data_IF_612390683442
#
_entry.id   IF_612390683442
#
_cell.length_a   1.000
_cell.length_b   1.000
_cell.length_c   1.000
_cell.angle_alpha   90.00
_cell.angle_beta   90.00
_cell.angle_gamma   90.00
#
_symmetry.space_group_name_H-M   'P 1'
#
loop_
_entity.id
_entity.type
_entity.pdbx_description
1 polymer ?
#
# COMPACT_ATOMS: atom_id res chain seq x y z
N UNK A 1 0.13 -10.01 14.56
CA UNK A 1 -0.42 -11.11 13.70
C UNK A 1 -0.91 -10.54 12.67
N UNK A 2 -0.05 -10.95 11.43
CA UNK A 2 -0.67 -10.17 10.07
C UNK A 2 -1.67 -11.47 9.56
N UNK A 3 -3.04 -11.00 9.32
CA UNK A 3 -3.52 -11.96 8.21
C UNK A 3 -3.64 -11.31 6.75
N UNK A 4 -3.27 -11.98 6.32
CA UNK A 4 -2.73 -12.45 4.50
C UNK A 4 -4.02 -12.98 4.12
N UNK A 5 -4.85 -11.90 3.69
CA UNK A 5 -6.24 -11.87 3.36
C UNK A 5 -5.38 -11.82 1.63
N UNK A 6 -5.69 -13.63 1.32
CA UNK A 6 -5.50 -14.13 -0.42
C UNK A 6 -6.58 -13.77 -0.89
N UNK A 7 -7.14 -12.93 -1.61
CA UNK A 7 -8.18 -12.57 -2.38
C UNK A 7 -9.33 -12.72 -1.74
N UNK A 8 -9.76 -11.24 -1.71
CA UNK A 8 -11.34 -11.23 -2.16
C UNK A 8 -11.15 -9.11 -3.13
N UNK A 9 -12.11 -9.81 -4.58
CA UNK A 9 -11.83 -8.89 -5.59
C UNK A 9 -12.90 -8.04 -5.35
N UNK A 10 -12.91 -7.24 -4.57
CA UNK A 10 -14.31 -6.60 -4.92
C UNK A 10 -13.67 -4.80 -3.97
N UNK A 11 -13.81 -4.15 -5.10
CA UNK A 11 -13.24 -2.49 -4.99
C UNK A 11 -11.94 -3.09 -5.30
N UNK A 12 -10.98 -3.11 -6.44
CA UNK A 12 -10.03 -3.17 -6.51
C UNK A 12 -10.22 -1.46 -6.96
N UNK A 13 -9.64 -0.22 -6.26
CA UNK A 13 -9.44 0.72 -6.86
C UNK A 13 -8.87 0.75 -8.26
N UNK A 14 -8.76 1.37 -9.17
CA UNK A 14 -8.11 1.46 -10.29
C UNK A 14 -6.76 1.88 -10.50
N UNK A 15 -6.59 2.62 -9.78
CA UNK A 15 -5.11 2.68 -8.88
C UNK A 15 -4.47 1.43 -8.79
N UNK A 16 -4.78 0.31 -8.14
CA UNK A 16 -3.77 -0.25 -7.67
C UNK A 16 -4.01 -1.56 -8.71
N UNK A 17 -4.58 -1.91 -9.59
CA UNK A 17 -4.73 -2.32 -10.86
C UNK A 17 -3.38 -1.52 -12.21
N UNK A 18 -3.54 -0.43 -11.66
CA UNK A 18 -2.30 0.42 -12.70
C UNK A 18 -0.88 -0.11 -12.04
N UNK A 19 -1.05 -0.10 -10.99
CA UNK A 19 0.33 -0.62 -9.94
C UNK A 19 0.72 -2.08 -10.48
N UNK A 20 0.06 -3.28 -10.01
CA UNK A 20 0.12 -3.94 -10.91
C UNK A 20 1.08 -4.20 -12.36
N UNK A 21 -0.05 -3.78 -13.41
CA UNK A 21 0.52 -3.45 -14.87
C UNK A 21 2.19 -3.10 -14.43
N UNK A 22 2.21 -1.92 -13.66
CA UNK A 22 3.58 -1.56 -13.52
C UNK A 22 4.45 -2.93 -13.16
N UNK A 23 4.55 -2.66 -12.12
CA UNK A 23 5.14 -4.24 -11.54
C UNK A 23 5.74 -4.91 -12.69
N UNK A 24 4.29 -5.67 -13.41
CA UNK A 24 4.78 -6.65 -14.35
C UNK A 24 5.61 -6.14 -15.42
N UNK A 25 5.40 -5.00 -16.05
CA UNK A 25 5.59 -4.46 -16.99
C UNK A 25 7.56 -4.20 -16.82
N UNK A 26 7.88 -3.46 -15.43
CA UNK A 26 8.69 -3.70 -15.35
C UNK A 26 9.90 -4.64 -14.44
N UNK A 27 9.38 -6.21 -14.29
CA UNK A 27 9.50 -6.89 -13.58
C UNK A 27 10.20 -6.80 -11.85
N UNK A 28 9.26 -5.67 -11.79
CA UNK A 28 9.62 -5.67 -10.13
C UNK A 28 8.57 -6.38 -9.34
N UNK A 29 10.06 -7.96 -8.89
CA UNK A 29 9.09 -8.75 -8.08
C UNK A 29 9.10 -8.23 -6.36
N UNK A 30 7.93 -8.33 -6.45
CA UNK A 30 6.78 -8.19 -5.06
C UNK A 30 6.00 -8.92 -4.52
N UNK A 31 5.98 -8.79 -3.20
CA UNK A 31 4.54 -9.95 -2.71
C UNK A 31 4.02 -8.55 -2.01
N UNK A 32 2.56 -8.38 -2.54
CA UNK A 32 1.46 -7.74 -2.92
C UNK A 32 0.34 -7.91 -1.53
N UNK A 33 0.29 -7.32 -0.19
CA UNK A 33 -0.29 -7.52 1.12
C UNK A 33 -1.48 -5.97 1.22
N UNK A 34 -2.02 -6.87 2.21
CA UNK A 34 -3.07 -5.32 2.37
C UNK A 34 -2.98 -6.02 4.71
N UNK A 35 -3.48 -4.80 5.21
CA UNK A 35 -3.21 -4.53 6.19
C UNK A 35 -4.04 -4.16 7.01
N UNK A 36 -5.13 -4.70 7.74
CA UNK A 36 -5.99 -4.60 8.78
C UNK A 36 -5.94 -4.36 10.24
N UNK A 37 -6.76 -3.92 10.97
CA UNK A 37 -6.35 -4.14 12.44
C UNK A 37 -7.82 -4.29 12.59
N UNK A 38 -8.32 -4.84 14.16
CA UNK A 38 -9.56 -5.42 14.78
C UNK A 38 -10.45 -3.96 15.04
N UNK A 39 -9.60 -2.69 15.03
CA UNK A 39 -9.82 -1.22 15.33
C UNK A 39 -10.65 -0.81 13.67
N UNK A 40 -10.51 -1.64 12.76
CA UNK A 40 -10.97 -1.30 11.52
C UNK A 40 -9.59 -0.29 10.81
N UNK A 41 -8.83 -0.20 11.28
CA UNK A 41 -7.29 1.05 10.31
C UNK A 41 -7.13 -0.28 9.42
N UNK A 42 -6.93 0.31 8.07
CA UNK A 42 -6.62 -0.20 7.22
C UNK A 42 -5.19 0.29 6.48
N UNK A 43 -4.75 -0.50 5.76
CA UNK A 43 -3.42 0.61 4.55
C UNK A 43 -4.16 -0.33 3.42
N UNK A 44 -3.98 0.73 2.31
CA UNK A 44 -4.95 0.16 1.11
C UNK A 44 -3.96 -1.02 0.41
N UNK A 45 -2.73 -0.74 0.28
CA UNK A 45 -1.68 -1.24 -0.10
C UNK A 45 -0.30 -1.87 -0.22
N UNK A 46 -0.02 -2.79 0.49
CA UNK A 46 1.57 -2.98 0.76
C UNK A 46 2.29 -3.63 0.01
N UNK A 47 3.57 -3.39 -0.37
CA UNK A 47 4.87 -4.38 -1.12
C UNK A 47 5.84 -4.55 -0.20
N UNK A 48 5.85 -5.65 -0.16
CA UNK A 48 7.15 -6.34 0.28
C UNK A 48 8.26 -6.57 -0.86
N UNK A 49 9.45 -5.99 -0.49
CA UNK A 49 10.57 -5.73 -1.46
C UNK A 49 12.13 -6.15 -0.94
N UNK A 50 12.67 -7.02 -1.40
CA UNK A 50 14.24 -6.82 -1.18
C UNK A 50 14.27 -7.09 0.73
N UNK A 51 13.42 -7.88 1.47
CA UNK A 51 12.92 -7.56 2.50
C UNK A 51 12.50 -6.69 3.49
N UNK A 52 12.03 -5.25 2.92
CA UNK A 52 12.20 -4.12 3.01
C UNK A 52 10.48 -4.20 2.58
N UNK A 53 9.47 -3.61 3.87
CA UNK A 53 8.11 -3.14 3.54
C UNK A 53 7.35 -1.62 3.72
N UNK A 54 6.91 -1.56 1.88
CA UNK A 54 6.22 -0.54 1.59
C UNK A 54 4.91 -0.01 1.92
N UNK A 55 4.45 0.46 2.13
CA UNK A 55 3.07 0.81 2.82
C UNK A 55 2.39 1.98 1.96
N UNK A 56 1.54 1.94 1.19
CA UNK A 56 0.61 2.81 0.22
C UNK A 56 -0.85 2.81 0.61
N UNK A 57 -0.78 4.82 0.90
CA UNK A 57 -2.11 4.74 1.18
C UNK A 57 -2.88 6.05 0.22
N UNK A 58 -3.63 5.64 -0.59
CA UNK A 58 -4.38 6.58 -1.51
C UNK A 58 -5.68 7.27 -0.90
N UNK A 59 -5.43 8.53 -1.02
CA UNK A 59 -6.11 9.93 -1.05
C UNK A 59 -5.63 10.80 -1.82
N UNK A 60 -7.43 11.65 -2.16
CA UNK A 60 -7.50 12.41 -3.14
C UNK A 60 -6.59 14.13 -2.98
N UNK A 61 -6.39 14.09 -1.39
CA UNK A 61 -5.42 15.54 -1.12
C UNK A 61 -4.51 14.48 0.18
N UNK A 62 -3.52 15.58 0.83
CA UNK A 62 -2.91 15.42 1.44
C UNK A 62 -3.82 15.22 2.94
N UNK A 63 -3.79 13.74 3.82
CA UNK A 63 -4.48 13.88 5.21
C UNK A 63 -4.05 14.59 5.87
N UNK A 64 -4.79 15.18 6.72
CA UNK A 64 -4.66 15.53 8.71
C UNK A 64 -3.98 14.70 9.65
N UNK A 65 -4.35 13.16 9.72
CA UNK A 65 -4.06 11.73 9.79
C UNK A 65 -4.27 10.66 8.80
N UNK A 66 -3.15 9.89 9.35
CA UNK A 66 -2.65 8.84 8.69
C UNK A 66 -2.45 7.42 9.63
N UNK A 67 -3.13 5.81 9.09
CA UNK A 67 -3.25 5.12 9.58
C UNK A 67 -1.54 4.56 9.94
N UNK A 68 -0.43 4.79 8.76
CA UNK A 68 0.78 4.42 9.34
C UNK A 68 0.93 4.88 10.28
N UNK A 69 0.74 5.31 11.22
CA UNK A 69 1.54 6.01 12.85
C UNK A 69 1.37 4.50 13.61
N UNK A 70 -0.26 3.55 13.39
CA UNK A 70 -0.18 2.34 14.13
C UNK A 70 0.61 0.96 13.18
N UNK A 71 0.60 1.25 11.83
CA UNK A 71 1.80 0.47 11.31
C UNK A 71 3.04 0.43 11.33
N UNK A 72 3.72 1.90 11.68
CA UNK A 72 5.11 1.96 11.90
C UNK A 72 5.19 1.37 13.43
N UNK A 73 4.54 1.30 14.65
CA UNK A 73 4.30 0.74 16.22
C UNK A 73 4.65 -0.23 15.70
N UNK A 74 4.34 -1.49 14.84
CA UNK A 74 4.48 -2.75 14.49
C UNK A 74 5.66 -2.82 13.56
N UNK A 75 5.85 -2.39 12.72
CA UNK A 75 6.81 -2.59 11.58
C UNK A 75 7.53 -1.13 11.48
N UNK A 76 8.81 -1.25 12.34
CA UNK A 76 9.36 0.21 12.42
C UNK A 76 10.08 0.65 11.01
N UNK A 77 10.65 -0.42 10.59
CA UNK A 77 11.77 0.15 8.97
C UNK A 77 10.95 0.25 8.33
N UNK A 78 9.46 -0.17 8.32
CA UNK A 78 9.10 -0.14 7.01
C UNK A 78 8.57 1.66 6.50
N UNK A 79 8.80 1.82 5.28
CA UNK A 79 8.28 2.76 4.34
C UNK A 79 7.01 3.39 3.95
N UNK A 80 6.59 4.05 4.49
CA UNK A 80 5.17 4.98 4.39
C UNK A 80 5.28 5.65 2.94
N UNK A 81 4.04 5.52 2.52
CA UNK A 81 3.83 6.83 1.50
C UNK A 81 2.94 7.19 1.29
N UNK A 82 2.05 8.56 1.29
CA UNK A 82 0.68 8.63 0.57
C UNK A 82 0.61 9.21 -0.55
N UNK A 83 -0.29 8.42 -1.36
CA UNK A 83 -0.31 9.03 -3.05
C UNK A 83 -1.94 9.43 -3.09
N UNK A 84 -1.14 10.36 -3.80
CA UNK A 84 -2.60 11.63 -4.13
C UNK A 84 -2.19 11.81 -5.71
N UNK A 85 -3.09 12.64 -5.69
CA UNK A 85 -3.46 13.15 -7.51
C UNK A 85 -1.80 13.91 -7.95
N UNK A 86 -1.47 14.75 -6.79
CA UNK A 86 -0.40 15.23 -7.43
C UNK A 86 1.02 14.66 -7.32
N UNK A 87 1.29 13.15 -6.85
CA UNK A 87 2.10 12.23 -6.82
C UNK A 87 1.71 10.78 -7.64
N UNK A 88 0.59 10.77 -7.99
CA UNK A 88 0.46 9.33 -8.52
C UNK A 88 0.82 8.96 -9.94
N UNK A 89 1.20 10.38 -10.22
CA UNK A 89 2.40 9.81 -11.62
C UNK A 89 3.59 9.02 -11.50
N UNK A 90 4.19 10.29 -10.39
CA UNK A 90 5.68 9.62 -9.92
C UNK A 90 5.67 8.25 -9.07
N UNK A 91 4.62 7.88 -8.41
CA UNK A 91 3.92 6.47 -8.50
C UNK A 91 4.31 5.27 -9.13
N UNK A 92 3.38 5.96 -10.03
CA UNK A 92 3.62 4.56 -11.49
C UNK A 92 4.88 4.71 -12.36
N UNK A 93 5.65 5.72 -12.50
CA UNK A 93 6.98 5.92 -13.00
C UNK A 93 8.29 4.89 -12.50
#
# INVERSE_FOLDING_TARGET
>A
MLFLFYNNVHAVSTDKIFRLKTQSYKKIYTNNFFWRTWEKKEIDWIEERSGKLFAFEFKYAKPKKTNFIDFKKVYKEAVTKIITKDNYLDFLL
#
